data_IF_957542688768
#
_entry.id   IF_957542688768
#
_cell.length_a   1.000
_cell.length_b   1.000
_cell.length_c   1.000
_cell.angle_alpha   90.00
_cell.angle_beta   90.00
_cell.angle_gamma   90.00
#
_symmetry.space_group_name_H-M   'P 1'
#
loop_
_entity.id
_entity.type
_entity.pdbx_description
1 polymer ?
#
# COMPACT_ATOMS: atom_id res chain seq x y z
N UNK A 1 -56.02 67.23 17.15
CA UNK A 1 -56.02 67.83 15.56
C UNK A 1 -55.36 67.13 14.70
N UNK A 2 -55.69 66.41 13.50
CA UNK A 2 -55.08 66.40 12.41
C UNK A 2 -54.64 67.09 11.70
N UNK A 3 -53.88 66.69 10.90
CA UNK A 3 -53.76 66.84 9.15
C UNK A 3 -53.63 65.64 8.65
N UNK A 4 -53.68 64.57 8.10
CA UNK A 4 -53.89 64.58 6.58
C UNK A 4 -52.87 63.36 5.46
N UNK A 5 -53.38 62.59 5.03
CA UNK A 5 -52.52 62.22 4.04
C UNK A 5 -51.79 62.73 3.07
N UNK A 6 -51.12 62.89 2.22
CA UNK A 6 -50.50 63.11 0.68
C UNK A 6 -50.28 61.62 0.40
N UNK A 7 -51.25 60.97 -0.89
CA UNK A 7 -50.97 60.20 -2.11
C UNK A 7 -50.30 60.21 -2.54
N UNK A 8 -49.76 59.14 -3.35
CA UNK A 8 -49.30 58.65 -4.72
C UNK A 8 -48.74 57.48 -4.65
N UNK A 9 -49.25 57.16 -6.22
CA UNK A 9 -49.97 55.83 -6.92
C UNK A 9 -49.25 54.39 -7.32
N UNK A 10 -49.76 53.66 -8.08
CA UNK A 10 -49.71 52.12 -7.51
C UNK A 10 -48.31 51.52 -8.56
N UNK A 11 -47.68 51.15 -7.56
CA UNK A 11 -46.86 50.13 -8.68
C UNK A 11 -47.24 48.54 -9.03
N UNK A 12 -47.25 48.60 -10.27
CA UNK A 12 -47.81 47.54 -10.60
C UNK A 12 -47.61 46.04 -9.86
N UNK A 13 -47.86 45.24 -9.77
CA UNK A 13 -47.65 44.54 -8.86
C UNK A 13 -47.55 43.15 -10.11
N UNK A 14 -46.47 43.04 -10.55
CA UNK A 14 -46.10 42.08 -11.93
C UNK A 14 -45.81 40.52 -11.10
N UNK A 15 -47.10 40.00 -11.20
CA UNK A 15 -46.61 38.05 -10.66
C UNK A 15 -44.99 37.74 -11.65
N UNK A 16 -43.86 37.95 -11.13
CA UNK A 16 -43.11 36.49 -11.67
C UNK A 16 -42.43 34.93 -10.67
N UNK A 17 -43.08 34.10 -10.97
CA UNK A 17 -43.05 32.99 -10.21
C UNK A 17 -41.59 32.95 -10.37
N UNK A 18 -41.06 32.47 -9.21
CA UNK A 18 -39.76 31.87 -9.31
C UNK A 18 -39.38 31.18 -9.99
N UNK A 19 -38.72 31.20 -11.05
CA UNK A 19 -38.22 29.96 -12.11
C UNK A 19 -37.47 28.86 -11.11
N UNK A 20 -37.61 27.84 -10.71
CA UNK A 20 -36.80 26.33 -10.17
C UNK A 20 -35.56 26.89 -10.92
N UNK A 21 -34.41 27.64 -10.16
CA UNK A 21 -33.76 27.11 -10.83
C UNK A 21 -32.71 25.63 -10.47
N UNK A 22 -33.08 24.54 -11.36
CA UNK A 22 -33.11 23.57 -11.69
C UNK A 22 -31.38 23.34 -11.08
N UNK A 23 -31.15 22.80 -10.14
CA UNK A 23 -29.55 22.47 -9.77
C UNK A 23 -29.44 21.16 -10.41
N UNK A 24 -28.63 22.07 -11.91
CA UNK A 24 -28.21 21.10 -12.27
C UNK A 24 -26.70 20.38 -11.75
N UNK A 25 -27.25 18.83 -11.08
CA UNK A 25 -26.37 17.95 -10.54
C UNK A 25 -25.36 18.18 -11.38
N UNK A 26 -24.26 18.55 -11.05
CA UNK A 26 -22.75 18.19 -11.68
C UNK A 26 -22.47 16.27 -11.24
N UNK A 27 -23.47 15.64 -11.24
CA UNK A 27 -23.37 13.83 -10.64
C UNK A 27 -23.54 13.26 -11.92
N UNK A 28 -23.98 13.98 -12.87
CA UNK A 28 -24.77 13.62 -14.47
C UNK A 28 -23.26 13.80 -14.99
N UNK A 29 -22.54 14.61 -15.48
CA UNK A 29 -21.08 14.78 -16.33
C UNK A 29 -20.08 13.67 -15.84
N UNK A 30 -19.76 13.37 -14.61
CA UNK A 30 -19.09 12.27 -13.89
C UNK A 30 -19.33 10.97 -14.71
N UNK A 31 -20.61 11.00 -14.03
CA UNK A 31 -20.81 9.19 -14.81
C UNK A 31 -20.90 9.49 -16.23
N UNK A 32 -21.05 9.90 -17.10
CA UNK A 32 -20.16 10.06 -18.31
C UNK A 32 -19.00 9.56 -18.56
N UNK A 33 -17.97 10.02 -18.06
CA UNK A 33 -16.76 9.66 -18.69
C UNK A 33 -15.96 8.21 -17.68
N UNK A 34 -16.61 8.00 -16.48
CA UNK A 34 -16.92 6.99 -15.81
C UNK A 34 -17.42 5.63 -17.02
N UNK A 35 -18.27 5.87 -17.80
CA UNK A 35 -19.06 4.78 -19.41
C UNK A 35 -18.26 5.26 -19.96
N UNK A 36 -17.35 6.31 -20.27
CA UNK A 36 -16.21 5.97 -21.43
C UNK A 36 -15.14 5.57 -21.27
N UNK A 37 -14.89 4.79 -19.78
CA UNK A 37 -13.81 4.08 -19.36
C UNK A 37 -14.29 3.22 -19.46
N UNK A 38 -15.67 2.62 -19.24
CA UNK A 38 -15.81 1.39 -18.99
C UNK A 38 -16.34 0.79 -20.37
N UNK A 39 -16.47 1.57 -21.55
CA UNK A 39 -16.69 0.75 -22.90
C UNK A 39 -15.46 0.58 -23.65
N UNK A 40 -14.31 0.53 -23.23
CA UNK A 40 -12.97 0.68 -23.40
C UNK A 40 -12.53 -0.97 -23.15
N UNK A 41 -13.00 -2.61 -23.38
CA UNK A 41 -12.88 -3.52 -23.31
C UNK A 41 -11.74 -3.78 -24.00
N UNK A 42 -10.95 -4.46 -23.14
CA UNK A 42 -10.12 -5.90 -23.54
C UNK A 42 -10.00 -5.73 -25.25
N UNK A 43 -8.62 -5.29 -25.79
CA UNK A 43 -7.57 -6.09 -26.58
C UNK A 43 -6.46 -5.44 -27.50
N UNK A 44 -6.01 -4.24 -26.44
CA UNK A 44 -4.70 -3.79 -26.51
C UNK A 44 -3.54 -3.83 -25.60
N UNK A 45 -2.53 -3.88 -26.08
CA UNK A 45 -1.50 -4.12 -24.89
C UNK A 45 -0.55 -2.44 -24.80
N UNK A 46 -1.21 -1.30 -24.76
CA UNK A 46 -0.63 -0.78 -25.17
C UNK A 46 -0.37 0.47 -23.47
N UNK A 47 -0.85 -0.18 -22.48
CA UNK A 47 -0.50 1.33 -21.49
C UNK A 47 0.65 0.93 -20.47
N UNK A 48 1.59 -0.19 -20.97
CA UNK A 48 2.65 -0.40 -19.95
C UNK A 48 4.03 0.32 -21.14
N UNK A 49 3.50 0.75 -22.06
CA UNK A 49 4.70 1.93 -22.98
C UNK A 49 4.56 3.33 -22.49
N UNK A 50 3.55 4.41 -22.04
CA UNK A 50 3.68 5.33 -21.25
C UNK A 50 4.85 5.08 -19.87
N UNK A 51 4.36 4.41 -19.06
CA UNK A 51 4.99 4.44 -17.50
C UNK A 51 6.38 3.44 -17.63
N UNK A 52 6.79 2.93 -18.58
CA UNK A 52 7.80 2.44 -18.92
C UNK A 52 9.30 3.40 -19.71
N UNK A 53 8.15 3.87 -20.48
CA UNK A 53 8.67 5.89 -20.94
C UNK A 53 9.03 6.42 -19.74
N UNK A 54 8.10 6.61 -18.84
CA UNK A 54 8.83 7.57 -17.99
C UNK A 54 9.76 7.25 -17.13
N UNK A 55 9.77 5.91 -16.73
CA UNK A 55 11.12 5.73 -16.29
C UNK A 55 12.28 5.42 -17.31
N UNK A 56 11.82 5.30 -18.28
CA UNK A 56 13.11 5.75 -19.57
C UNK A 56 13.29 6.99 -19.75
N UNK A 57 12.03 8.23 -19.95
CA UNK A 57 12.47 9.44 -20.33
C UNK A 57 12.42 10.52 -19.27
N UNK A 58 12.76 10.02 -18.24
CA UNK A 58 13.97 10.36 -17.28
C UNK A 58 15.64 10.41 -17.62
N UNK A 59 16.02 11.39 -18.14
CA UNK A 59 17.18 11.28 -18.71
C UNK A 59 17.86 12.31 -17.70
N UNK A 60 17.19 11.73 -16.33
CA UNK A 60 18.52 11.77 -15.12
C UNK A 60 18.68 10.62 -14.88
N UNK A 61 20.34 9.89 -16.06
CA UNK A 61 21.10 8.90 -15.76
C UNK A 61 20.91 8.54 -14.55
N UNK A 62 20.37 7.86 -14.48
CA UNK A 62 20.09 6.50 -13.12
C UNK A 62 21.74 6.07 -12.63
N UNK A 63 22.14 6.81 -11.79
CA UNK A 63 23.51 5.84 -11.30
C UNK A 63 23.56 4.55 -11.59
N UNK A 64 24.08 3.96 -12.65
CA UNK A 64 23.85 2.30 -12.64
C UNK A 64 24.68 1.84 -11.43
N UNK A 65 25.45 2.38 -10.55
CA UNK A 65 25.98 1.98 -9.45
C UNK A 65 24.73 1.61 -7.65
N UNK A 66 23.87 2.56 -8.27
CA UNK A 66 23.13 1.86 -7.38
C UNK A 66 22.31 0.36 -7.29
N UNK A 67 22.21 0.10 -5.85
CA UNK A 67 21.50 -1.45 -5.51
C UNK A 67 20.91 -1.24 -5.09
N UNK A 68 19.59 -2.54 -5.32
CA UNK A 68 18.30 -2.29 -4.62
C UNK A 68 18.14 -3.98 -4.44
N UNK A 69 18.17 -4.47 -3.27
CA UNK A 69 18.02 -5.85 -2.29
C UNK A 69 19.36 -6.32 -3.60
N UNK A 70 20.58 -5.98 -2.98
CA UNK A 70 21.68 -6.62 -4.34
C UNK A 70 21.95 -6.53 -5.37
N UNK A 71 20.45 -6.07 -5.94
CA UNK A 71 20.82 -6.21 -7.80
C UNK A 71 20.84 -4.70 -8.07
N UNK A 72 21.24 -4.68 -9.37
CA UNK A 72 21.01 -2.82 -10.27
C UNK A 72 19.91 -2.54 -10.67
N UNK A 73 20.08 -1.37 -9.76
CA UNK A 73 18.66 -0.72 -10.70
C UNK A 73 18.18 -0.89 -12.23
N UNK A 74 19.08 -0.90 -13.17
CA UNK A 74 18.58 -1.04 -14.14
C UNK A 74 18.12 -2.98 -14.58
N UNK A 75 18.35 -3.96 -13.54
CA UNK A 75 17.57 -5.20 -13.58
C UNK A 75 16.55 -4.92 -13.55
N UNK A 76 15.81 -3.86 -12.50
CA UNK A 76 14.40 -3.84 -12.40
C UNK A 76 13.33 -3.13 -13.60
N UNK A 77 13.26 -3.88 -14.35
CA UNK A 77 12.38 -3.73 -15.63
C UNK A 77 11.03 -4.43 -15.81
N UNK A 78 10.79 -5.07 -15.00
CA UNK A 78 9.19 -5.46 -14.81
C UNK A 78 8.11 -4.68 -13.77
N UNK A 79 7.09 -4.78 -14.74
CA UNK A 79 6.15 -4.61 -13.26
C UNK A 79 4.82 -4.74 -13.29
N UNK A 80 4.97 -5.45 -11.70
CA UNK A 80 3.70 -6.39 -11.43
C UNK A 80 2.80 -5.54 -11.24
N UNK A 81 1.08 -5.68 -11.30
CA UNK A 81 -0.25 -5.65 -10.95
C UNK A 81 -1.17 -6.26 -9.88
N UNK A 82 -0.65 -6.46 -9.14
CA UNK A 82 -1.19 -7.86 -8.05
C UNK A 82 -1.90 -7.36 -8.12
N UNK A 83 -3.37 -8.40 -7.68
CA UNK A 83 -4.98 -7.54 -7.48
C UNK A 83 -4.95 -8.53 -5.80
N UNK A 84 -5.73 -7.92 -5.22
CA UNK A 84 -5.85 -8.25 -3.97
C UNK A 84 -7.56 -8.20 -3.80
N UNK A 85 -7.77 -9.48 -3.22
CA UNK A 85 -8.90 -10.40 -3.39
C UNK A 85 -9.28 -10.75 -2.08
N UNK A 86 -10.58 -10.56 -1.76
CA UNK A 86 -11.40 -11.72 -0.61
C UNK A 86 -12.49 -12.18 -1.79
N UNK A 87 -12.49 -13.56 -0.75
CA UNK A 87 -14.34 -14.16 -0.69
C UNK A 87 -15.32 -13.60 0.23
N UNK A 88 -16.48 -13.44 -0.21
CA UNK A 88 -17.05 -13.02 0.68
C UNK A 88 -17.86 -13.97 1.73
N UNK A 89 -17.47 -15.17 2.08
CA UNK A 89 -17.41 -16.29 2.80
C UNK A 89 -16.56 -16.59 3.55
N UNK A 90 -15.38 -15.53 3.12
CA UNK A 90 -13.71 -16.07 4.04
C UNK A 90 -12.90 -14.72 4.68
N UNK A 91 -12.88 -14.68 5.52
CA UNK A 91 -12.13 -13.23 6.25
C UNK A 91 -10.58 -13.19 5.95
N UNK A 92 -10.05 -14.31 4.76
CA UNK A 92 -8.87 -14.11 4.21
C UNK A 92 -8.88 -13.27 3.36
N UNK A 93 -7.69 -12.38 3.37
CA UNK A 93 -7.20 -11.94 1.62
C UNK A 93 -6.05 -12.74 0.98
N UNK A 94 -6.60 -12.57 -0.24
CA UNK A 94 -5.51 -13.15 -0.95
C UNK A 94 -4.84 -12.16 -2.02
N UNK A 95 -3.56 -12.19 -2.35
CA UNK A 95 -2.98 -11.58 -3.55
C UNK A 95 -2.38 -12.35 -4.76
N UNK A 96 -3.06 -12.34 -5.69
CA UNK A 96 -2.99 -12.70 -6.89
C UNK A 96 -1.93 -12.37 -8.07
N UNK A 97 -1.01 -12.79 -8.61
CA UNK A 97 -0.06 -12.51 -9.74
C UNK A 97 -1.02 -11.34 -10.38
N UNK A 98 -1.78 -12.31 -11.33
CA UNK A 98 -2.59 -11.07 -12.35
C UNK A 98 -4.11 -11.10 -12.13
N UNK A 99 -4.79 -10.89 -13.13
CA UNK A 99 -6.34 -10.84 -12.97
C UNK A 99 -6.65 -11.91 -13.46
N UNK A 100 -5.94 -12.70 -14.66
CA UNK A 100 -6.33 -13.33 -15.25
C UNK A 100 -6.30 -14.72 -14.41
N UNK A 101 -5.64 -15.03 -13.24
CA UNK A 101 -5.21 -15.92 -12.40
C UNK A 101 -6.68 -15.57 -11.71
N UNK A 102 -7.17 -14.71 -11.02
CA UNK A 102 -8.05 -14.53 -10.45
C UNK A 102 -9.71 -15.18 -11.31
N UNK A 103 -9.79 -14.94 -12.53
CA UNK A 103 -10.80 -15.58 -13.38
C UNK A 103 -10.31 -17.07 -13.72
N UNK A 104 -9.00 -17.29 -13.39
CA UNK A 104 -8.88 -18.83 -13.96
C UNK A 104 -9.06 -19.52 -12.53
N UNK A 105 -8.99 -19.36 -11.42
CA UNK A 105 -9.04 -19.79 -10.35
C UNK A 105 -7.69 -20.72 -10.26
N UNK A 106 -6.57 -20.12 -10.68
CA UNK A 106 -5.19 -20.17 -10.13
C UNK A 106 -4.64 -19.96 -8.59
N UNK A 107 -4.26 -20.72 -7.93
CA UNK A 107 -4.15 -20.56 -6.76
C UNK A 107 -3.27 -18.79 -6.35
N UNK A 108 -3.42 -18.14 -5.78
CA UNK A 108 -2.57 -16.78 -5.30
C UNK A 108 -1.61 -17.04 -4.47
N UNK A 109 -0.60 -16.29 -5.57
CA UNK A 109 0.93 -16.03 -4.61
C UNK A 109 0.93 -16.09 -3.21
N UNK A 110 0.25 -15.43 -2.46
CA UNK A 110 -0.20 -14.83 -1.21
C UNK A 110 -1.35 -15.17 -0.25
N UNK A 111 -1.62 -15.55 0.24
CA UNK A 111 -2.73 -15.63 1.73
C UNK A 111 -2.50 -15.15 3.15
N UNK A 112 -3.40 -14.24 3.24
CA UNK A 112 -3.16 -13.90 5.07
C UNK A 112 -4.14 -14.72 5.72
N UNK A 113 -3.92 -15.68 7.12
CA UNK A 113 -5.03 -16.29 7.83
C UNK A 113 -5.14 -14.98 8.76
N UNK A 114 -5.91 -14.61 9.60
CA UNK A 114 -5.96 -13.87 11.16
C UNK A 114 -5.86 -15.08 12.06
N UNK A 115 -5.02 -14.74 12.73
CA UNK A 115 -4.69 -15.79 14.01
C UNK A 115 -6.38 -15.19 14.91
N UNK A 116 -6.77 -16.70 14.95
CA UNK A 116 -7.62 -16.92 16.90
C UNK A 116 -6.95 -16.65 17.60
N UNK A 117 -7.27 -15.44 18.57
CA UNK A 117 -6.55 -14.97 19.96
C UNK A 117 -6.75 -16.49 20.40
N UNK A 118 -5.74 -17.32 20.69
CA UNK A 118 -5.95 -18.30 21.66
C UNK A 118 -5.17 -17.87 23.14
N UNK A 119 -6.05 -17.75 24.50
CA UNK A 119 -5.73 -17.14 25.88
C UNK A 119 -4.32 -17.50 26.59
N UNK A 120 -3.51 -18.88 25.85
CA UNK A 120 -2.75 -19.68 26.23
C UNK A 120 -1.16 -19.58 25.43
N UNK A 121 -1.24 -19.41 24.30
CA UNK A 121 -0.01 -19.34 23.65
C UNK A 121 0.05 -17.34 23.14
N UNK A 122 1.34 -17.46 23.18
CA UNK A 122 1.90 -16.02 22.14
C UNK A 122 1.65 -16.35 20.86
N UNK A 123 0.23 -15.69 20.47
CA UNK A 123 0.00 -16.36 19.22
C UNK A 123 0.52 -15.52 18.36
N UNK A 124 0.84 -15.02 16.79
CA UNK A 124 1.21 -13.97 16.21
C UNK A 124 -0.14 -13.00 16.02
N UNK A 125 0.38 -12.19 15.46
CA UNK A 125 -0.45 -10.87 14.94
C UNK A 125 -1.04 -11.59 13.66
N UNK A 126 -0.64 -12.01 12.73
CA UNK A 126 -1.43 -12.62 11.20
C UNK A 126 0.48 -13.67 11.06
N UNK A 127 -0.06 -15.26 9.64
CA UNK A 127 0.36 -15.37 9.20
C UNK A 127 0.05 -15.24 8.03
N UNK A 128 0.93 -15.46 6.99
CA UNK A 128 1.11 -14.70 5.35
C UNK A 128 1.69 -16.44 4.73
N UNK A 129 0.74 -17.00 4.24
CA UNK A 129 1.28 -18.09 3.41
C UNK A 129 1.86 -17.72 2.01
N UNK A 130 2.38 -18.63 1.31
CA UNK A 130 2.31 -18.91 0.17
C UNK A 130 2.06 -20.40 -0.41
N UNK A 131 1.80 -19.83 -1.67
CA UNK A 131 0.79 -20.84 -2.28
C UNK A 131 2.12 -21.75 -3.38
N UNK A 132 1.94 -22.79 -3.67
CA UNK A 132 2.57 -23.69 -4.96
C UNK A 132 1.35 -23.61 -5.69
N UNK A 133 1.72 -23.62 -7.10
CA UNK A 133 0.85 -24.08 -8.39
C UNK A 133 -0.30 -25.37 -8.13
N UNK A 134 0.12 -26.17 -7.35
CA UNK A 134 -0.79 -27.38 -7.02
C UNK A 134 -1.55 -26.99 -6.04
N UNK A 135 -1.81 -25.61 -5.79
CA UNK A 135 -2.40 -25.04 -4.45
C UNK A 135 -2.28 -25.59 -2.95
N UNK A 136 -0.97 -25.91 -2.66
CA UNK A 136 -0.82 -26.67 -1.56
C UNK A 136 -0.08 -25.04 -0.84
N UNK A 137 -0.43 -25.16 0.67
CA UNK A 137 0.44 -23.55 1.36
C UNK A 137 1.12 -24.01 2.10
N UNK A 138 2.08 -22.96 2.26
CA UNK A 138 2.98 -23.25 3.44
C UNK A 138 2.99 -22.00 4.42
N UNK A 139 3.66 -22.10 5.37
CA UNK A 139 3.76 -20.59 6.52
C UNK A 139 5.30 -19.85 5.65
N UNK A 140 4.73 -18.60 4.78
CA UNK A 140 5.67 -17.81 4.52
C UNK A 140 6.41 -17.16 5.94
N UNK A 141 5.40 -16.14 5.93
CA UNK A 141 5.85 -15.33 6.76
C UNK A 141 5.26 -15.32 8.23
N UNK A 142 5.49 -15.10 9.59
CA UNK A 142 4.81 -14.89 10.43
C UNK A 142 5.24 -13.09 11.21
N UNK A 143 3.88 -12.76 11.41
CA UNK A 143 4.07 -11.32 12.03
C UNK A 143 3.59 -11.24 13.42
N UNK A 144 4.50 -10.72 14.28
CA UNK A 144 4.65 -10.08 15.70
C UNK A 144 4.37 -8.73 16.03
N UNK A 145 3.61 -8.23 16.56
CA UNK A 145 3.05 -6.16 17.25
C UNK A 145 4.06 -6.22 18.41
N UNK A 146 5.13 -5.33 18.10
CA UNK A 146 5.78 -4.88 19.56
C UNK A 146 5.44 -3.32 19.79
N UNK A 147 5.53 -2.99 20.66
CA UNK A 147 5.64 -1.59 21.16
C UNK A 147 7.04 -1.19 21.45
N UNK A 148 7.80 -0.66 21.31
CA UNK A 148 9.22 0.44 21.52
C UNK A 148 8.68 1.81 22.95
N UNK A 149 7.62 2.32 22.27
CA UNK A 149 7.14 3.69 23.06
C UNK A 149 5.85 3.86 22.96
N UNK A 150 5.21 4.76 23.40
CA UNK A 150 3.82 5.47 23.13
C UNK A 150 3.77 5.50 21.05
N UNK A 151 5.17 6.02 21.05
CA UNK A 151 4.67 7.14 19.76
C UNK A 151 5.24 6.22 18.75
N UNK A 152 6.43 4.87 18.97
CA UNK A 152 7.28 4.24 18.03
C UNK A 152 6.90 2.75 18.61
N UNK A 153 6.20 2.03 17.61
CA UNK A 153 5.67 1.04 17.67
C UNK A 153 6.53 0.32 16.40
N UNK A 154 6.30 -1.58 16.06
CA UNK A 154 7.31 -2.11 15.28
C UNK A 154 6.64 -3.45 14.72
N UNK A 155 6.25 -3.94 13.53
CA UNK A 155 6.17 -5.43 13.36
C UNK A 155 7.72 -6.06 13.14
N UNK A 156 7.42 -7.54 13.35
CA UNK A 156 8.59 -8.23 13.58
C UNK A 156 7.92 -9.70 12.50
N UNK A 157 8.40 -9.15 11.08
CA UNK A 157 8.25 -10.09 9.74
C UNK A 157 9.15 -11.12 10.11
N UNK A 158 8.82 -12.46 10.50
CA UNK A 158 10.12 -13.95 10.36
C UNK A 158 9.46 -15.02 9.01
N UNK A 159 10.66 -14.51 7.92
CA UNK A 159 10.54 -15.69 6.67
C UNK A 159 11.60 -16.86 6.85
N UNK A 160 10.38 -17.77 7.85
CA UNK A 160 10.85 -18.96 7.89
C UNK A 160 11.76 -19.77 7.17
N UNK A 161 10.82 -19.99 5.70
CA UNK A 161 11.81 -20.58 4.74
C UNK A 161 13.46 -19.63 4.17
N UNK A 162 13.17 -18.40 4.33
CA UNK A 162 14.61 -17.58 4.00
C UNK A 162 15.35 -17.05 5.14
N UNK A 163 15.02 -17.64 6.34
CA UNK A 163 16.29 -17.39 7.52
C UNK A 163 15.99 -15.79 7.64
N UNK A 164 15.67 -15.29 7.55
CA UNK A 164 15.27 -13.45 7.26
C UNK A 164 14.30 -13.20 8.40
N UNK A 165 14.28 -11.99 9.41
CA UNK A 165 13.76 -11.25 9.56
C UNK A 165 13.78 -9.75 9.62
N UNK A 166 12.18 -8.95 8.93
CA UNK A 166 12.61 -7.47 8.52
C UNK A 166 11.69 -7.35 10.04
N UNK A 167 12.02 -6.34 10.40
CA UNK A 167 11.72 -4.97 11.22
C UNK A 167 11.18 -3.75 10.72
N UNK A 168 9.55 -3.86 10.97
CA UNK A 168 8.80 -2.62 10.20
C UNK A 168 8.52 -1.37 11.54
N UNK A 169 9.45 -0.42 11.38
CA UNK A 169 9.65 0.46 12.47
C UNK A 169 8.55 1.49 12.00
N UNK A 170 7.51 1.86 13.31
CA UNK A 170 6.34 2.71 12.65
C UNK A 170 6.88 3.97 13.45
N UNK A 171 7.00 4.82 12.99
CA UNK A 171 6.48 6.41 13.38
C UNK A 171 4.95 6.83 13.36
N UNK A 172 4.66 6.69 14.53
CA UNK A 172 3.05 7.04 14.99
C UNK A 172 2.67 9.02 15.19
N UNK A 173 3.69 9.55 14.60
CA UNK A 173 3.71 11.02 15.08
C UNK A 173 2.65 11.57 13.96
N UNK A 174 2.35 13.02 14.33
CA UNK A 174 1.35 13.41 13.44
C UNK A 174 1.95 13.57 11.54
N UNK A 175 3.10 12.89 11.45
CA UNK A 175 3.56 12.16 9.71
C UNK A 175 3.98 10.99 9.63
N UNK A 176 2.88 10.10 9.67
CA UNK A 176 3.73 8.81 9.82
C UNK A 176 4.25 7.77 8.77
N UNK A 177 5.45 7.65 9.08
CA UNK A 177 6.14 6.44 8.39
C UNK A 177 6.35 5.41 9.02
N UNK A 178 7.02 4.71 7.92
CA UNK A 178 7.34 3.10 8.56
C UNK A 178 8.74 3.00 7.51
N UNK A 179 10.20 2.79 8.54
CA UNK A 179 11.35 2.52 7.71
C UNK A 179 11.82 1.14 8.27
N UNK A 180 12.60 0.04 7.28
CA UNK A 180 12.92 -0.99 7.49
C UNK A 180 14.03 -1.15 6.64
N UNK A 181 14.79 -2.09 6.81
CA UNK A 181 16.13 -2.40 5.97
C UNK A 181 15.63 -4.16 5.46
N UNK A 182 16.22 -4.19 4.61
CA UNK A 182 16.00 -5.88 3.88
C UNK A 182 17.17 -5.68 2.64
N UNK A 183 17.76 -7.09 2.85
CA UNK A 183 18.99 -7.55 1.59
C UNK A 183 19.57 -5.76 1.05
N UNK A 184 19.94 -5.47 2.29
CA UNK A 184 21.07 -4.40 2.25
C UNK A 184 21.02 -3.00 1.68
N UNK A 185 19.67 -2.64 1.53
CA UNK A 185 18.54 -1.86 1.68
C UNK A 185 18.24 -1.16 2.53
N UNK A 186 17.49 0.09 2.81
CA UNK A 186 16.77 0.79 3.55
C UNK A 186 15.75 1.22 2.84
N UNK A 187 14.76 1.38 3.41
CA UNK A 187 13.18 1.90 2.82
C UNK A 187 12.73 2.73 4.16
N UNK A 188 11.78 2.90 3.54
CA UNK A 188 10.87 4.47 3.93
C UNK A 188 9.66 3.92 3.49
N UNK A 189 8.23 3.85 3.95
CA UNK A 189 7.42 3.88 3.44
C UNK A 189 6.63 5.24 4.31
N UNK A 190 5.16 5.84 3.34
CA UNK A 190 4.54 7.18 3.53
C UNK A 190 3.01 6.51 2.97
N UNK A 191 2.18 7.66 3.19
CA UNK A 191 1.16 7.36 3.02
C UNK A 191 -0.01 5.97 3.92
N UNK A 192 0.34 5.59 4.93
CA UNK A 192 0.07 4.99 6.36
C UNK A 192 -0.19 6.48 6.96
N UNK A 193 -1.48 6.05 6.96
CA UNK A 193 -2.59 7.45 8.30
C UNK A 193 -3.01 7.38 9.57
N UNK A 194 -3.22 8.16 9.94
CA UNK A 194 -4.14 8.24 11.44
C UNK A 194 -5.82 8.94 11.13
N UNK A 195 -5.86 9.47 9.84
CA UNK A 195 -6.90 10.35 8.89
C UNK A 195 -6.87 10.41 7.62
N UNK A 196 -6.46 9.16 6.58
CA UNK A 196 -6.25 10.15 4.98
C UNK A 196 -7.35 9.85 3.94
N UNK A 197 -8.39 9.05 4.45
CA UNK A 197 -9.91 8.94 4.13
C UNK A 197 -10.83 10.52 3.81
N UNK A 198 -10.40 11.41 4.25
CA UNK A 198 -10.79 12.73 4.54
C UNK A 198 -11.49 13.54 2.91
N UNK A 199 -10.61 13.49 2.40
CA UNK A 199 -10.33 14.58 0.68
C UNK A 199 -9.71 13.90 -0.39
N UNK A 200 -10.83 12.61 -0.47
CA UNK A 200 -11.32 12.46 -2.35
C UNK A 200 -9.91 11.68 -2.82
N UNK A 201 -8.55 11.82 -2.19
CA UNK A 201 -7.64 10.93 -2.79
C UNK A 201 -8.06 9.51 -2.46
N UNK A 202 -7.75 8.51 -3.71
CA UNK A 202 -7.62 7.17 -3.06
C UNK A 202 -6.09 7.23 -1.96
N UNK A 203 -6.95 6.01 -1.17
CA UNK A 203 -5.78 6.01 0.02
C UNK A 203 -4.16 4.79 -0.84
N UNK A 204 -3.32 5.51 -0.63
CA UNK A 204 -2.20 5.06 -1.11
C UNK A 204 -0.92 4.71 -0.27
N UNK A 205 -0.43 3.90 -0.02
CA UNK A 205 0.84 3.23 0.45
C UNK A 205 1.81 3.24 -0.13
N UNK A 206 3.24 4.05 -0.10
CA UNK A 206 4.11 4.16 -1.35
C UNK A 206 5.39 3.82 -0.27
N UNK A 207 6.11 2.58 -1.16
CA UNK A 207 7.61 2.47 -0.75
C UNK A 207 8.59 3.03 -1.65
N UNK A 208 9.79 3.36 -1.09
CA UNK A 208 10.72 4.36 -1.00
C UNK A 208 12.01 3.39 -1.09
N UNK A 209 13.21 3.93 -1.63
CA UNK A 209 14.55 3.32 -1.73
C UNK A 209 15.13 4.40 -0.60
N UNK A 210 15.79 3.92 0.47
CA UNK A 210 16.25 5.33 0.63
C UNK A 210 17.81 4.71 0.85
N UNK A 211 18.62 6.19 1.24
CA UNK A 211 19.89 5.99 1.15
C UNK A 211 20.57 5.13 2.04
N UNK A 212 21.47 3.93 1.82
CA UNK A 212 21.71 3.02 3.02
C UNK A 212 22.47 3.96 4.05
N UNK A 213 22.30 3.82 5.71
CA UNK A 213 22.93 3.74 6.84
C UNK A 213 22.62 5.68 7.05
N UNK A 214 21.06 5.71 6.55
CA UNK A 214 21.07 7.76 6.44
C UNK A 214 20.60 7.60 8.20
N UNK A 215 21.22 8.85 8.61
CA UNK A 215 20.80 8.99 10.15
C UNK A 215 19.28 9.22 10.36
N UNK A 216 19.02 9.63 9.63
CA UNK A 216 16.96 10.40 9.36
C UNK A 216 16.20 9.59 9.32
N UNK A 217 16.91 8.05 9.07
CA UNK A 217 15.97 6.74 9.53
C UNK A 217 15.77 6.41 10.93
N UNK A 218 14.23 5.61 10.98
CA UNK A 218 14.35 4.83 12.23
C UNK A 218 15.41 4.05 12.44
N UNK A 219 15.41 3.27 11.17
CA UNK A 219 17.00 1.82 11.51
C UNK A 219 17.85 2.55 11.69
N UNK A 220 18.55 3.43 11.73
CA UNK A 220 19.62 3.78 11.80
C UNK A 220 20.25 3.36 13.24
N UNK A 221 21.31 2.56 13.40
CA UNK A 221 21.72 2.16 14.47
C UNK A 221 20.82 1.42 15.67
N UNK A 222 19.89 0.31 14.53
CA UNK A 222 18.90 -0.41 15.72
C UNK A 222 19.76 -1.04 16.02
N UNK A 223 19.65 -1.98 16.76
CA UNK A 223 20.64 -3.12 17.64
C UNK A 223 19.62 -3.95 17.76
N UNK A 224 19.11 -5.52 17.82
CA UNK A 224 18.69 -6.47 17.86
C UNK A 224 19.01 -7.00 19.48
N UNK A 225 18.24 -6.77 20.71
CA UNK A 225 18.67 -7.36 22.09
C UNK A 225 18.87 -8.87 21.55
N UNK A 226 20.23 -9.13 22.50
CA UNK A 226 20.21 -10.84 22.79
C UNK A 226 19.42 -11.02 23.92
N UNK A 227 18.64 -10.61 24.01
CA UNK A 227 16.92 -11.03 25.10
C UNK A 227 16.81 -12.10 23.86
N UNK A 228 15.94 -13.98 24.90
CA UNK A 228 14.93 -14.48 24.44
C UNK A 228 13.91 -13.51 23.93
N UNK A 229 13.63 -12.34 24.28
CA UNK A 229 12.74 -12.10 23.29
C UNK A 229 13.08 -10.80 21.80
N UNK A 230 14.14 -10.98 21.34
CA UNK A 230 14.67 -10.25 20.22
C UNK A 230 13.80 -9.06 20.38
N UNK A 231 14.06 -8.54 20.84
CA UNK A 231 13.79 -6.67 21.16
C UNK A 231 14.27 -6.03 20.40
N UNK A 232 13.67 -5.05 19.30
CA UNK A 232 14.78 -3.63 18.86
C UNK A 232 14.86 -2.75 20.08
N UNK A 233 16.30 -2.76 19.86
CA UNK A 233 16.80 -1.02 20.61
C UNK A 233 16.85 -0.41 19.67
N UNK A 234 16.09 1.08 19.49
CA UNK A 234 15.90 2.37 19.03
C UNK A 234 16.28 3.49 19.24
N UNK A 235 17.26 3.97 19.62
CA UNK A 235 17.79 5.09 20.15
C UNK A 235 18.57 6.15 19.12
N UNK A 236 18.31 6.51 17.74
CA UNK A 236 18.85 7.62 17.28
C UNK A 236 18.27 8.69 17.19
N UNK A 237 18.82 9.34 16.71
CA UNK A 237 17.89 11.11 16.06
C UNK A 237 16.76 11.09 16.09
N UNK A 238 16.10 10.43 15.16
CA UNK A 238 14.58 10.63 15.18
C UNK A 238 13.96 10.26 16.14
N UNK A 239 13.78 9.02 16.84
CA UNK A 239 13.71 8.26 17.40
C UNK A 239 13.44 8.99 18.96
N UNK A 240 14.68 10.28 19.12
CA UNK A 240 14.42 11.02 20.27
C UNK A 240 13.26 11.82 19.99
N UNK A 241 13.27 12.48 18.71
CA UNK A 241 12.63 13.70 18.56
C UNK A 241 10.71 13.14 18.22
N UNK A 242 10.65 11.69 17.88
CA UNK A 242 9.77 11.74 18.49
C UNK A 242 9.06 11.29 19.47
N UNK A 243 9.47 10.84 20.58
CA UNK A 243 9.26 10.22 22.00
C UNK A 243 9.23 11.83 22.48
N UNK A 244 9.78 13.07 21.87
CA UNK A 244 9.96 14.04 22.49
C UNK A 244 8.78 14.96 22.11
N UNK A 245 8.27 14.15 21.32
CA UNK A 245 6.76 15.51 20.88
C UNK A 245 7.40 15.96 19.38
N UNK A 246 8.28 16.59 18.88
CA UNK A 246 8.84 17.76 18.06
C UNK A 246 8.22 17.86 16.94
N UNK A 247 7.08 17.83 16.62
CA UNK A 247 6.62 18.17 15.49
C UNK A 247 7.60 18.56 14.09
N UNK A 248 7.66 19.96 14.49
CA UNK A 248 8.58 20.69 13.73
C UNK A 248 9.87 19.97 12.64
N UNK A 249 10.54 19.45 13.88
CA UNK A 249 11.68 18.87 13.68
C UNK A 249 11.50 17.85 13.00
N UNK A 250 10.60 16.64 13.51
CA UNK A 250 10.03 15.31 12.80
C UNK A 250 9.93 15.88 11.43
N UNK A 251 8.71 16.69 11.00
CA UNK A 251 8.52 16.82 9.87
C UNK A 251 10.10 17.57 9.04
N UNK A 252 10.70 18.34 9.67
CA UNK A 252 11.95 18.75 8.78
C UNK A 252 12.79 17.42 8.23
N UNK A 253 13.07 16.71 9.46
CA UNK A 253 13.93 15.54 9.02
C UNK A 253 13.26 14.25 8.45
N UNK A 254 12.00 14.11 8.38
CA UNK A 254 11.09 13.18 7.25
C UNK A 254 11.32 14.04 6.34
N UNK A 255 11.01 15.26 5.72
CA UNK A 255 11.00 16.12 4.52
C UNK A 255 12.68 15.98 3.98
N UNK A 256 13.69 16.16 4.51
CA UNK A 256 14.48 16.60 3.86
C UNK A 256 15.68 15.11 3.90
N UNK A 257 14.64 14.10 4.05
CA UNK A 257 15.62 13.27 3.90
C UNK A 257 14.79 12.29 2.74
N UNK A 258 15.46 12.23 1.52
CA UNK A 258 15.36 12.32 0.05
C UNK A 258 15.51 11.10 -0.37
N UNK A 259 14.48 10.10 -1.27
CA UNK A 259 14.81 8.87 -1.54
C UNK A 259 15.66 9.02 -2.84
N UNK A 260 16.51 7.86 -2.86
CA UNK A 260 17.76 7.68 -4.11
C UNK A 260 17.45 7.70 -5.24
N UNK A 261 15.77 7.21 -5.00
CA UNK A 261 14.99 7.46 -6.65
C UNK A 261 13.35 7.71 -6.54
N UNK A 262 13.23 8.74 -7.27
CA UNK A 262 11.79 9.45 -6.59
C UNK A 262 10.72 9.07 -7.04
N UNK A 263 10.69 7.70 -7.55
CA UNK A 263 9.97 6.56 -7.91
C UNK A 263 9.98 5.50 -7.25
N UNK A 264 8.55 5.39 -5.98
CA UNK A 264 8.72 4.48 -5.00
C UNK A 264 8.58 2.77 -6.06
N UNK A 265 9.15 2.15 -5.20
CA UNK A 265 9.31 0.62 -5.50
C UNK A 265 7.88 -0.42 -5.77
N UNK A 266 7.58 -0.19 -4.78
CA UNK A 266 5.98 -0.70 -4.77
C UNK A 266 5.13 0.46 -4.30
N UNK A 267 3.89 0.16 -4.27
CA UNK A 267 2.38 0.98 -3.58
C UNK A 267 1.20 0.09 -3.71
N UNK A 268 0.74 -0.15 -2.70
CA UNK A 268 -0.70 -0.14 -2.55
C UNK A 268 -1.68 0.99 -2.98
N UNK A 269 -2.73 0.32 -3.94
CA UNK A 269 -3.49 1.00 -4.06
C UNK A 269 -5.02 0.75 -3.53
N UNK A 270 -5.82 1.78 -2.62
CA UNK A 270 -7.32 1.46 -2.39
C UNK A 270 -7.99 1.36 -3.37
N UNK A 271 -8.85 0.26 -3.87
CA UNK A 271 -10.16 0.44 -4.62
C UNK A 271 -10.86 0.84 -4.53
N UNK A 272 -10.96 0.47 -3.16
CA UNK A 272 -12.40 0.45 -2.05
C UNK A 272 -12.42 -1.26 -2.29
N UNK A 273 -14.00 -1.50 -1.84
CA UNK A 273 -14.51 -2.98 -1.51
C UNK A 273 -15.62 -2.92 -3.00
N UNK A 274 -14.73 -3.42 -3.96
CA UNK A 274 -15.52 -3.43 -5.37
C UNK A 274 -16.06 -4.75 -5.50
N UNK A 275 -17.35 -5.44 -5.70
CA UNK A 275 -17.70 -6.79 -5.59
C UNK A 275 -17.69 -7.26 -7.11
N UNK A 276 -17.20 -8.33 -7.38
CA UNK A 276 -17.15 -8.16 -8.81
C UNK A 276 -17.65 -9.63 -9.11
N UNK A 277 -18.45 -10.35 -10.28
CA UNK A 277 -18.88 -11.24 -10.76
C UNK A 277 -18.05 -11.87 -11.57
N UNK A 278 -17.30 -13.03 -11.20
CA UNK A 278 -16.77 -14.26 -12.15
C UNK A 278 -17.70 -15.09 -12.80
N UNK A 279 -17.71 -15.18 -13.92
CA UNK A 279 -18.84 -15.99 -14.55
C UNK A 279 -17.81 -17.39 -14.15
N UNK A 280 -17.91 -18.24 -13.73
CA UNK A 280 -16.78 -19.61 -13.17
C UNK A 280 -17.26 -19.98 -12.11
N UNK A 281 -17.87 -21.28 -12.43
CA UNK A 281 -18.69 -22.13 -11.20
C UNK A 281 -18.25 -21.73 -9.53
N UNK A 282 -16.78 -21.49 -9.70
CA UNK A 282 -16.56 -21.82 -8.25
C UNK A 282 -16.15 -20.67 -7.05
N UNK A 283 -16.52 -19.15 -8.20
CA UNK A 283 -16.23 -17.80 -7.47
C UNK A 283 -17.01 -17.09 -7.92
N UNK A 284 -17.97 -17.14 -7.17
CA UNK A 284 -19.32 -16.25 -8.53
C UNK A 284 -19.07 -15.21 -7.24
N UNK A 285 -18.86 -14.68 -6.22
CA UNK A 285 -19.10 -13.50 -6.35
C UNK A 285 -17.49 -13.13 -5.40
N UNK A 286 -16.84 -12.18 -5.63
CA UNK A 286 -15.93 -12.09 -5.05
C UNK A 286 -15.16 -10.28 -4.18
N UNK A 287 -14.73 -10.09 -3.36
CA UNK A 287 -14.57 -8.51 -3.58
C UNK A 287 -12.91 -8.37 -3.63
N UNK A 288 -12.88 -7.35 -4.48
CA UNK A 288 -11.38 -6.45 -5.04
C UNK A 288 -11.23 -5.18 -4.15
N UNK A 289 -10.74 -5.53 -3.34
CA UNK A 289 -9.93 -4.34 -2.57
C UNK A 289 -9.02 -3.35 -2.62
N UNK A 290 -7.95 -3.70 -3.79
CA UNK A 290 -7.50 -2.57 -4.62
C UNK A 290 -5.81 -3.73 -5.39
N UNK A 291 -5.14 -3.00 -5.63
CA UNK A 291 -3.67 -3.58 -6.23
C UNK A 291 -2.97 -3.28 -5.47
N UNK A 292 -1.48 -3.82 -5.37
CA UNK A 292 -0.19 -3.91 -5.07
C UNK A 292 0.37 -3.77 -7.02
N UNK A 293 0.73 -2.54 -6.82
CA UNK A 293 2.20 -2.20 -7.69
C UNK A 293 3.72 -2.29 -7.59
N UNK A 294 4.48 -2.85 -8.37
CA UNK A 294 5.78 -2.73 -8.29
C UNK A 294 6.97 -3.24 -8.98
N UNK A 295 7.84 -2.43 -8.98
CA UNK A 295 9.29 -2.94 -10.01
C UNK A 295 9.66 -4.18 -9.03
N UNK A 296 10.03 -4.66 -10.28
CA UNK A 296 10.86 -5.98 -9.93
C UNK A 296 12.02 -6.50 -10.86
N UNK A 297 13.02 -7.09 -10.45
CA UNK A 297 13.74 -7.73 -11.45
C UNK A 297 13.41 -9.10 -11.04
N UNK A 298 13.99 -9.58 -12.78
CA UNK A 298 14.06 -11.10 -12.92
C UNK A 298 15.70 -11.39 -13.15
N UNK A 299 15.65 -12.55 -12.45
CA UNK A 299 17.19 -12.95 -12.29
C UNK A 299 16.89 -13.26 -14.31
N UNK A 300 18.18 -13.23 -14.81
CA UNK A 300 18.36 -13.48 -16.37
C UNK A 300 18.96 -14.36 -16.67
N UNK A 301 18.94 -15.93 -15.47
CA UNK A 301 19.86 -16.82 -15.93
C UNK A 301 18.72 -18.02 -15.29
N UNK A 302 17.73 -18.06 -15.70
CA UNK A 302 16.85 -19.28 -16.29
C UNK A 302 17.17 -19.49 -17.67
N UNK A 303 18.30 -19.72 -18.16
CA UNK A 303 18.32 -20.44 -20.12
C UNK A 303 18.73 -21.81 -19.05
N UNK A 304 17.60 -22.41 -19.25
CA UNK A 304 17.90 -24.22 -19.23
C UNK A 304 17.80 -25.03 -18.03
N UNK A 305 17.05 -25.14 -17.13
CA UNK A 305 17.20 -26.00 -16.66
C UNK A 305 15.62 -26.54 -15.81
N UNK A 306 15.00 -27.79 -15.90
CA UNK A 306 13.68 -27.80 -15.46
C UNK A 306 13.38 -27.46 -13.85
N UNK A 307 13.34 -26.43 -13.49
CA UNK A 307 12.64 -26.10 -12.33
C UNK A 307 11.26 -25.58 -12.85
N UNK A 308 10.21 -26.07 -13.05
CA UNK A 308 8.83 -25.53 -12.93
C UNK A 308 8.31 -24.57 -11.67
N UNK A 309 8.45 -23.69 -11.67
CA UNK A 309 7.88 -22.19 -10.81
C UNK A 309 8.55 -21.53 -10.13
N UNK A 310 9.45 -20.63 -10.77
CA UNK A 310 9.70 -19.70 -9.87
C UNK A 310 9.84 -18.77 -10.59
N UNK A 311 8.52 -18.16 -10.90
CA UNK A 311 7.80 -17.55 -11.54
C UNK A 311 7.95 -15.66 -10.89
N UNK A 312 8.29 -15.58 -9.59
CA UNK A 312 8.75 -14.28 -8.87
C UNK A 312 9.60 -14.67 -7.80
N UNK A 313 10.02 -13.11 -7.49
CA UNK A 313 11.32 -13.21 -6.85
C UNK A 313 11.24 -13.70 -5.24
N UNK A 314 11.44 -13.75 -4.48
CA UNK A 314 11.29 -14.09 -3.06
C UNK A 314 11.61 -12.86 -2.19
N UNK A 315 12.52 -12.13 -2.90
CA UNK A 315 12.24 -10.42 -2.66
C UNK A 315 10.87 -9.66 -3.08
N UNK A 316 10.60 -9.55 -3.91
CA UNK A 316 8.98 -9.46 -4.38
C UNK A 316 7.85 -9.86 -3.25
N UNK A 317 7.82 -11.04 -3.36
CA UNK A 317 7.13 -11.69 -2.35
C UNK A 317 7.43 -11.40 -0.49
N UNK A 318 8.90 -11.13 -0.18
CA UNK A 318 8.98 -10.31 1.21
C UNK A 318 8.17 -8.40 1.01
N UNK A 319 8.58 -7.96 0.00
CA UNK A 319 7.57 -6.78 0.05
C UNK A 319 6.49 -6.46 -0.16
N UNK A 320 5.74 -7.79 -0.55
CA UNK A 320 4.14 -7.88 -0.50
C UNK A 320 3.85 -8.34 0.70
N UNK A 321 4.61 -9.15 1.43
CA UNK A 321 4.47 -9.08 2.69
C UNK A 321 4.38 -7.92 3.67
N UNK A 322 5.32 -7.02 3.19
CA UNK A 322 5.32 -5.72 4.24
C UNK A 322 4.40 -4.44 3.82
N UNK A 323 3.78 -4.85 2.29
CA UNK A 323 2.50 -3.92 2.29
C UNK A 323 1.08 -4.66 2.50
N UNK A 324 1.18 -5.82 2.59
CA UNK A 324 -0.04 -7.01 3.15
C UNK A 324 -0.21 -6.52 5.13
N UNK A 325 1.09 -6.21 5.38
CA UNK A 325 1.13 -6.23 6.96
C UNK A 325 0.83 -4.65 6.97
N UNK A 326 1.39 -3.26 6.19
CA UNK A 326 0.79 -2.32 6.40
C UNK A 326 -0.88 -2.48 6.20
N UNK A 327 -1.41 -2.57 5.36
CA UNK A 327 -2.56 -2.18 4.53
C UNK A 327 -4.12 -2.87 6.12
N UNK A 328 -3.01 -4.24 6.60
CA UNK A 328 -4.05 -4.38 7.57
C UNK A 328 -4.16 -3.90 8.74
N UNK A 329 -3.12 -2.98 9.15
CA UNK A 329 -2.75 -2.14 10.21
C UNK A 329 -3.78 -1.13 9.69
N UNK A 330 -3.68 -0.66 8.66
CA UNK A 330 -4.59 0.88 8.43
C UNK A 330 -6.15 0.21 8.19
N UNK A 331 -6.28 -1.03 7.68
CA UNK A 331 -7.95 -1.58 7.91
C UNK A 331 -8.27 -2.10 9.31
N UNK A 332 -7.28 -2.24 10.23
CA UNK A 332 -7.91 -2.04 11.59
C UNK A 332 -8.25 -1.15 11.93
N UNK A 333 -7.47 0.35 11.99
CA UNK A 333 -7.95 1.71 12.16
C UNK A 333 -9.17 2.16 12.22
N UNK A 334 -9.69 1.77 10.76
CA UNK A 334 -10.71 1.97 10.06
C UNK A 334 -11.94 1.62 11.15
N UNK A 335 -11.98 0.15 11.00
CA UNK A 335 -12.81 -0.47 11.60
C UNK A 335 -13.43 -0.74 13.03
N UNK A 336 -12.41 0.18 13.98
CA UNK A 336 -13.02 0.73 15.22
C UNK A 336 -12.40 -0.78 16.26
N UNK A 337 -11.29 -1.09 16.16
CA UNK A 337 -10.69 -1.81 17.46
C UNK A 337 -11.13 -1.94 18.40
#
# INVERSE_FOLDING_TARGET
>A
MKPTRESKPPQDINHQEPTEMERVNSRDTFTTLIEEEQRQDDTTPHDTSDLVSLISSQETLFNPTIKIMNQSITNYTHIYTLPLISNFLHTGVQLYRTWDDVISNTPPLLSRSPTKLTLFKKTPLMVIHRHARDGAKHEFCRVEFKIHSIHITYYVLRFTGLGTTVYLINNNSAKPTVDFAYSDTDFRIVGITGTTSALGTSPEIKLYVMRRGSENLLTHGCVVEDDARGKLRIENKLSRLINGQEQGRINLVVRDEKPVVDIPLARYLDQGDVKVKVDNVRQKHIVKHGVIKMYDWLDGEEEEEEEEGREVSDDMLVICCVLLVLREQEYRKFKGG
#
